data_IF_173087320328
#
_entry.id   IF_173087320328
#
_cell.length_a   1.000
_cell.length_b   1.000
_cell.length_c   1.000
_cell.angle_alpha   90.00
_cell.angle_beta   90.00
_cell.angle_gamma   90.00
#
_symmetry.space_group_name_H-M   'P 1'
#
loop_
_entity.id
_entity.type
_entity.pdbx_description
1 polymer ?
#
# COMPACT_ATOMS: atom_id res chain seq x y z
N UNK A 1 10.55 9.75 -26.71
CA UNK A 1 11.35 8.76 -26.60
C UNK A 1 12.15 8.48 -25.22
N UNK A 2 13.15 9.76 -25.33
CA UNK A 2 13.64 10.32 -24.00
C UNK A 2 13.10 10.67 -22.73
N UNK A 3 12.05 11.28 -22.70
CA UNK A 3 11.40 12.02 -21.78
C UNK A 3 10.90 10.70 -20.71
N UNK A 4 9.72 9.95 -21.79
CA UNK A 4 9.25 8.91 -21.39
C UNK A 4 10.01 7.73 -20.34
N UNK A 5 11.43 7.53 -20.46
CA UNK A 5 12.58 6.80 -20.21
C UNK A 5 13.45 7.27 -18.84
N UNK A 6 13.19 8.63 -18.76
CA UNK A 6 13.59 8.92 -17.51
C UNK A 6 12.55 9.47 -17.12
N UNK A 7 11.58 9.30 -16.99
CA UNK A 7 10.83 9.55 -16.14
C UNK A 7 9.88 7.95 -15.20
N UNK A 8 10.68 7.32 -16.05
CA UNK A 8 10.26 5.87 -15.50
C UNK A 8 11.70 5.41 -14.55
N UNK A 9 12.44 5.84 -14.96
CA UNK A 9 13.89 6.03 -14.11
C UNK A 9 13.76 6.37 -12.75
N UNK A 10 13.01 7.97 -12.88
CA UNK A 10 13.04 8.46 -11.56
C UNK A 10 12.05 7.87 -10.57
N UNK A 11 10.96 6.92 -10.93
CA UNK A 11 9.39 6.71 -10.10
C UNK A 11 10.59 5.20 -10.10
N UNK A 12 11.47 4.66 -10.22
CA UNK A 12 11.64 3.10 -10.43
C UNK A 12 11.71 2.88 -8.91
N UNK A 13 12.98 3.75 -8.22
CA UNK A 13 13.91 3.55 -7.09
C UNK A 13 12.24 3.54 -5.69
N UNK A 14 10.85 4.01 -6.28
CA UNK A 14 9.88 4.26 -5.39
C UNK A 14 9.29 3.12 -5.57
N UNK A 15 8.57 2.12 -6.39
CA UNK A 15 8.63 1.16 -6.30
C UNK A 15 9.15 -0.20 -5.92
N UNK A 16 9.91 0.05 -6.15
CA UNK A 16 11.47 -0.94 -5.27
C UNK A 16 11.54 -0.99 -4.01
N UNK A 17 10.91 -0.01 -3.16
CA UNK A 17 11.65 0.57 -2.20
C UNK A 17 9.94 -0.38 -1.39
N UNK A 18 9.30 -0.68 -2.37
CA UNK A 18 7.82 -1.65 -1.56
C UNK A 18 8.41 -3.08 -2.30
N UNK A 19 8.64 -3.11 -3.61
CA UNK A 19 8.97 -4.49 -4.35
C UNK A 19 10.14 -5.31 -3.33
N UNK A 20 10.97 -4.80 -3.05
CA UNK A 20 12.24 -5.28 -2.36
C UNK A 20 12.08 -5.74 -1.04
N UNK A 21 11.07 -5.35 -0.54
CA UNK A 21 10.53 -6.07 0.64
C UNK A 21 9.29 -7.20 0.62
N UNK A 22 8.86 -7.39 -0.39
CA UNK A 22 7.78 -8.52 -0.94
C UNK A 22 6.66 -8.41 -1.32
N UNK A 23 6.30 -6.50 -1.48
CA UNK A 23 4.86 -6.14 -2.14
C UNK A 23 5.21 -6.48 -3.60
N UNK A 24 4.09 -7.29 -4.05
CA UNK A 24 3.37 -7.16 -5.40
C UNK A 24 2.80 -5.98 -6.09
N UNK A 25 3.07 -5.73 -7.72
CA UNK A 25 2.91 -4.41 -7.68
C UNK A 25 1.11 -4.42 -8.63
N UNK A 26 0.30 -4.27 -8.49
CA UNK A 26 -1.20 -4.16 -9.17
C UNK A 26 -1.04 -3.00 -10.11
N UNK A 27 -0.84 -2.76 -11.11
CA UNK A 27 -0.83 -2.25 -12.41
C UNK A 27 -1.97 -1.92 -13.49
N UNK A 28 -2.63 -2.94 -13.20
CA UNK A 28 -3.75 -3.08 -14.40
C UNK A 28 -5.31 -3.40 -13.17
N UNK A 29 -6.49 -3.28 -13.27
CA UNK A 29 -7.83 -3.71 -12.55
C UNK A 29 -8.05 -4.54 -12.81
N UNK A 30 -7.43 -5.79 -13.54
CA UNK A 30 -7.52 -7.11 -13.32
C UNK A 30 -6.50 -7.70 -12.40
N UNK A 31 -5.43 -7.25 -11.80
CA UNK A 31 -5.00 -7.64 -11.20
C UNK A 31 -5.14 -7.02 -9.20
N UNK A 32 -5.40 -5.56 -9.72
CA UNK A 32 -6.47 -5.60 -8.52
C UNK A 32 -7.51 -6.66 -8.13
N UNK A 33 -8.41 -6.88 -8.89
CA UNK A 33 -9.52 -7.32 -8.31
C UNK A 33 -8.48 -9.38 -8.36
N UNK A 34 -8.03 -10.04 -8.91
CA UNK A 34 -7.45 -10.94 -8.73
C UNK A 34 -7.31 -11.16 -7.20
N UNK A 35 -6.81 -10.27 -6.79
CA UNK A 35 -6.16 -10.15 -5.38
C UNK A 35 -7.28 -9.62 -4.32
N UNK A 36 -8.20 -7.99 -4.41
CA UNK A 36 -9.19 -7.95 -3.50
C UNK A 36 -10.36 -8.33 -3.62
N UNK A 37 -10.26 -9.56 -4.51
CA UNK A 37 -12.16 -10.36 -4.09
C UNK A 37 -11.33 -11.56 -3.25
N UNK A 38 -10.24 -12.04 -3.20
CA UNK A 38 -9.86 -13.09 -2.42
C UNK A 38 -10.41 -13.60 -0.95
N UNK A 39 -11.66 -14.15 -0.80
CA UNK A 39 -12.24 -14.52 0.24
C UNK A 39 -11.74 -14.96 1.73
N UNK A 40 -10.43 -15.50 1.43
CA UNK A 40 -9.62 -15.70 2.39
C UNK A 40 -8.12 -15.11 2.61
N UNK A 41 -7.72 -15.26 4.19
CA UNK A 41 -6.75 -14.64 4.61
C UNK A 41 -6.41 -13.13 4.36
N UNK A 42 -5.50 -12.57 4.57
CA UNK A 42 -5.44 -10.92 4.72
C UNK A 42 -4.72 -10.42 3.76
N UNK A 43 -4.62 -9.36 3.28
CA UNK A 43 -4.29 -8.18 2.42
C UNK A 43 -4.26 -6.92 3.11
N UNK A 44 -2.83 -6.82 2.83
CA UNK A 44 -2.17 -5.58 2.74
C UNK A 44 -2.50 -4.97 1.16
N UNK A 45 -2.85 -4.10 1.55
CA UNK A 45 -2.61 -2.86 -0.20
C UNK A 45 -2.01 -1.42 0.54
N UNK A 46 -1.07 -1.25 -0.01
CA UNK A 46 -0.07 0.29 -0.03
C UNK A 46 -1.08 1.01 -1.06
N UNK A 47 -1.44 1.76 -1.45
CA UNK A 47 -1.60 3.27 -2.27
C UNK A 47 -0.10 3.83 -2.12
N UNK A 48 0.78 3.37 -3.10
CA UNK A 48 1.45 4.30 -2.95
C UNK A 48 1.65 5.87 -3.69
N UNK A 49 3.04 6.38 -3.67
CA UNK A 49 2.92 7.64 -4.64
C UNK A 49 4.14 8.60 -4.38
N UNK A 50 3.91 9.71 -4.83
CA UNK A 50 5.43 10.51 -5.47
C UNK A 50 5.68 11.46 -3.77
N UNK A 51 4.94 11.57 -3.33
CA UNK A 51 4.63 12.67 -2.02
C UNK A 51 5.86 12.35 -1.35
N UNK A 52 6.82 13.50 -0.79
CA UNK A 52 7.53 13.43 0.71
C UNK A 52 7.05 12.56 1.30
N UNK A 53 5.96 12.75 1.82
CA UNK A 53 5.07 11.72 2.57
C UNK A 53 5.25 10.23 2.72
N UNK A 54 5.13 9.72 1.00
CA UNK A 54 4.99 8.44 0.73
C UNK A 54 6.98 8.16 1.16
N UNK A 55 7.64 8.67 0.59
CA UNK A 55 9.27 8.12 1.25
C UNK A 55 9.56 8.39 2.29
N UNK A 56 9.31 9.44 3.01
CA UNK A 56 10.18 9.89 4.18
C UNK A 56 9.19 9.31 5.36
N UNK A 57 7.97 8.47 5.15
CA UNK A 57 7.18 8.18 6.11
C UNK A 57 6.52 6.93 5.79
N UNK A 58 5.66 6.89 4.64
CA UNK A 58 5.21 5.72 4.60
C UNK A 58 5.59 4.39 4.40
N UNK A 59 6.30 4.88 3.52
CA UNK A 59 7.24 3.54 2.69
C UNK A 59 8.07 3.12 4.12
N UNK A 60 9.27 3.59 4.39
CA UNK A 60 10.15 3.21 5.60
C UNK A 60 8.91 2.37 6.98
N UNK A 61 7.75 3.42 7.26
CA UNK A 61 7.21 2.51 8.00
C UNK A 61 6.31 1.37 7.88
N UNK A 62 6.19 1.00 6.79
CA UNK A 62 5.89 -0.61 6.35
C UNK A 62 6.83 -1.10 5.99
N UNK A 63 8.00 -0.99 6.03
CA UNK A 63 9.01 -1.64 5.81
C UNK A 63 9.48 -2.28 7.24
N UNK A 64 9.56 -0.97 8.28
CA UNK A 64 9.87 -1.63 9.66
C UNK A 64 8.42 -2.22 10.44
N UNK A 65 7.48 -2.16 10.16
CA UNK A 65 5.96 -2.70 10.79
C UNK A 65 6.30 -4.41 9.98
N UNK A 66 6.60 -4.92 8.75
CA UNK A 66 7.00 -6.16 8.30
C UNK A 66 8.03 -6.58 9.17
N UNK A 67 9.30 -6.15 10.07
CA UNK A 67 10.12 -6.76 10.41
C UNK A 67 9.95 -7.67 11.72
N UNK A 68 8.23 -7.29 12.12
CA UNK A 68 7.65 -8.07 13.04
C UNK A 68 7.41 -9.45 12.71
N UNK A 69 6.92 -10.71 13.57
CA UNK A 69 6.40 -11.73 13.47
C UNK A 69 5.40 -12.27 12.36
N UNK A 70 4.25 -11.42 13.33
CA UNK A 70 3.26 -11.67 12.59
C UNK A 70 2.75 -10.82 11.10
N UNK A 71 2.55 -11.00 10.28
CA UNK A 71 2.12 -10.48 8.72
C UNK A 71 0.83 -10.93 8.34
N UNK A 72 0.41 -9.90 6.90
CA UNK A 72 -0.31 -9.99 6.11
C UNK A 72 0.10 -11.19 5.04
N UNK A 73 -1.05 -12.16 4.77
CA UNK A 73 -0.50 -12.96 3.63
C UNK A 73 0.03 -12.65 2.37
N UNK A 74 -0.60 -11.69 2.09
CA UNK A 74 -0.61 -10.86 0.69
C UNK A 74 -0.76 -9.58 1.17
N UNK A 75 0.82 -8.95 0.42
CA UNK A 75 1.66 -7.45 0.33
C UNK A 75 1.36 -7.19 -0.97
N UNK A 76 0.74 -6.09 -1.48
CA UNK A 76 0.19 -5.24 -2.57
C UNK A 76 0.31 -3.88 -2.46
N UNK A 77 0.56 -3.51 -3.65
CA UNK A 77 0.81 -1.70 -4.18
C UNK A 77 -0.04 -1.63 -5.24
N UNK A 78 -0.53 -0.41 -5.43
CA UNK A 78 -0.72 0.62 -7.01
C UNK A 78 0.06 1.66 -6.17
N UNK A 79 0.40 2.33 -7.12
CA UNK A 79 0.72 3.77 -7.73
C UNK A 79 -0.04 5.04 -7.97
N UNK A 80 -0.02 5.31 -7.14
CA UNK A 80 -1.17 6.89 -7.07
C UNK A 80 -0.73 7.72 -8.35
N UNK A 81 -1.54 8.00 -9.55
CA UNK A 81 -0.53 8.88 -10.57
C UNK A 81 0.12 8.26 -11.41
N UNK A 82 0.71 6.86 -11.62
CA UNK A 82 1.14 6.38 -12.44
C UNK A 82 0.34 5.12 -12.74
N UNK A 83 0.20 4.38 -12.06
CA UNK A 83 -0.90 2.91 -12.55
C UNK A 83 -2.25 3.64 -11.76
N UNK A 84 -2.90 4.64 -13.27
CA UNK A 84 -3.86 4.92 -12.42
C UNK A 84 -5.44 4.51 -12.37
N UNK A 85 -5.28 3.51 -13.57
CA UNK A 85 -6.73 2.41 -13.63
C UNK A 85 -6.75 1.63 -12.13
N UNK A 86 -5.48 1.02 -11.88
CA UNK A 86 -5.68 0.10 -10.87
C UNK A 86 -5.38 0.84 -9.78
N UNK A 87 -5.03 2.09 -9.76
CA UNK A 87 -5.53 2.85 -8.19
C UNK A 87 -6.93 2.95 -8.70
N UNK A 88 -7.49 3.91 -9.26
CA UNK A 88 -8.87 3.94 -9.55
C UNK A 88 -9.64 2.61 -9.03
N UNK A 89 -9.28 1.37 -9.67
CA UNK A 89 -10.02 0.48 -9.14
C UNK A 89 -10.09 0.01 -7.76
N UNK A 90 -8.71 -0.23 -7.26
CA UNK A 90 -8.58 -0.45 -6.20
C UNK A 90 -9.47 0.86 -4.94
N UNK A 91 -9.78 1.88 -5.01
CA UNK A 91 -10.21 2.65 -4.14
C UNK A 91 -11.82 2.18 -4.16
N UNK A 92 -12.17 1.40 -5.53
CA UNK A 92 -13.69 1.01 -5.29
C UNK A 92 -14.26 0.08 -3.94
N UNK A 93 -12.48 -0.83 -3.82
CA UNK A 93 -13.04 -1.66 -2.59
C UNK A 93 -12.72 -0.93 -1.45
N UNK A 94 -12.40 0.45 -1.53
CA UNK A 94 -11.85 0.97 0.10
C UNK A 94 -13.48 1.41 0.80
N UNK A 95 -14.77 0.93 0.40
CA UNK A 95 -15.98 1.60 1.19
C UNK A 95 -16.34 2.18 1.10
N UNK A 96 -15.99 3.53 0.35
CA UNK A 96 -16.62 4.29 0.09
C UNK A 96 -15.76 5.78 1.08
N UNK A 97 -14.72 5.26 1.26
CA UNK A 97 -13.44 6.09 2.55
C UNK A 97 -12.90 6.88 1.11
N UNK A 98 -12.70 8.82 2.02
CA UNK A 98 -11.92 9.67 0.80
C UNK A 98 -11.13 8.69 0.15
N UNK A 99 -10.53 9.41 -1.05
CA UNK A 99 -9.49 9.47 -1.54
C UNK A 99 -7.63 9.96 -1.15
N UNK A 100 -7.35 9.19 -0.70
CA UNK A 100 -5.89 10.04 -0.41
C UNK A 100 -4.61 8.88 -0.55
N UNK A 101 -3.16 9.82 -0.48
CA UNK A 101 -2.26 9.15 -1.24
C UNK A 101 -0.91 9.78 -0.45
N UNK A 102 0.02 8.98 0.44
CA UNK A 102 0.10 7.76 0.51
C UNK A 102 -1.30 6.97 1.96
N UNK A 103 -1.67 6.10 1.33
CA UNK A 103 -2.67 5.02 2.64
C UNK A 103 -2.45 3.84 1.99
N UNK A 104 -3.15 3.40 3.21
CA UNK A 104 -3.02 1.80 3.78
C UNK A 104 -3.78 1.49 4.32
N UNK A 105 -4.64 0.09 3.52
CA UNK A 105 -5.97 -1.13 4.19
C UNK A 105 -5.33 -2.19 4.13
N UNK A 106 -6.12 -2.85 5.42
CA UNK A 106 -5.96 -4.14 5.18
C UNK A 106 -7.36 -5.09 5.54
N UNK A 107 -7.10 -5.61 4.50
CA UNK A 107 -8.90 -6.96 3.95
C UNK A 107 -8.02 -7.71 5.32
N UNK A 108 -9.31 -8.46 5.12
CA UNK A 108 -9.75 -9.86 6.20
C UNK A 108 -10.75 -10.68 5.36
N UNK A 109 -10.24 -11.99 4.68
CA UNK A 109 -11.38 -12.66 3.79
C UNK A 109 -12.49 -11.52 3.33
N UNK A 110 -11.28 -11.01 2.24
CA UNK A 110 -12.71 -10.33 1.40
C UNK A 110 -13.05 -9.20 1.82
N UNK A 111 -13.09 -8.60 3.47
CA UNK A 111 -13.47 -7.17 3.90
C UNK A 111 -12.54 -6.12 4.77
N UNK A 112 -12.63 -5.31 4.26
CA UNK A 112 -12.12 -4.26 4.48
C UNK A 112 -12.10 -4.16 6.05
N UNK A 113 -10.75 -3.96 7.00
CA UNK A 113 -11.23 -4.50 8.26
C UNK A 113 -10.25 -3.21 8.99
N UNK A 114 -9.22 -2.36 8.61
CA UNK A 114 -8.54 -1.72 8.92
C UNK A 114 -7.73 -0.61 7.44
N UNK A 115 -7.90 1.04 7.94
CA UNK A 115 -7.70 2.04 7.30
C UNK A 115 -6.45 2.78 7.92
N UNK A 116 -5.81 3.17 6.84
CA UNK A 116 -4.95 4.13 7.43
C UNK A 116 -4.58 5.75 6.28
N UNK A 117 -5.57 6.70 6.43
CA UNK A 117 -5.18 7.82 5.66
C UNK A 117 -4.34 8.95 5.60
N UNK A 118 -3.87 9.57 4.37
CA UNK A 118 -2.80 10.64 4.32
C UNK A 118 -2.88 11.15 5.54
N UNK A 119 -3.85 11.82 6.08
CA UNK A 119 -4.19 12.62 6.94
C UNK A 119 -3.02 11.91 8.84
N UNK A 120 -3.49 10.65 8.80
CA UNK A 120 -2.61 9.99 9.48
C UNK A 120 -1.42 9.66 9.61
N UNK A 121 -0.69 9.68 8.91
CA UNK A 121 0.80 9.48 7.75
C UNK A 121 1.45 10.89 7.93
N UNK A 122 0.94 11.90 7.17
CA UNK A 122 1.52 13.39 6.93
C UNK A 122 1.62 13.92 7.89
N UNK A 123 2.95 14.37 8.63
CA UNK A 123 3.81 14.93 9.71
C UNK A 123 3.78 14.02 11.38
N UNK A 124 3.60 12.63 10.78
CA UNK A 124 4.03 11.88 11.43
C UNK A 124 5.20 11.04 11.39
N UNK A 125 5.68 9.98 12.09
CA UNK A 125 6.90 9.25 12.06
C UNK A 125 6.92 7.72 11.30
N UNK A 126 8.12 7.34 10.65
CA UNK A 126 8.05 5.81 10.47
C UNK A 126 7.29 5.19 11.35
N UNK A 127 7.93 5.17 12.61
CA UNK A 127 7.45 4.40 13.77
C UNK A 127 6.61 4.17 14.36
N UNK A 128 5.54 5.48 13.66
CA UNK A 128 4.22 6.09 13.78
C UNK A 128 3.52 4.97 13.21
N UNK A 129 3.47 5.02 12.51
CA UNK A 129 2.66 4.41 10.74
C UNK A 129 3.13 2.55 11.20
N UNK A 130 4.79 2.68 11.58
CA UNK A 130 5.23 1.16 11.87
C UNK A 130 4.10 0.33 13.06
N UNK A 131 4.01 0.89 13.73
CA UNK A 131 2.88 0.95 15.01
C UNK A 131 1.91 0.86 15.06
N UNK A 132 1.13 1.45 14.21
CA UNK A 132 -0.28 1.27 13.30
C UNK A 132 -0.64 0.34 12.76
N UNK A 133 0.63 -0.44 11.59
CA UNK A 133 0.38 -1.15 11.09
C UNK A 133 0.28 -2.74 11.99
N UNK A 134 1.39 -2.76 12.91
CA UNK A 134 1.80 -4.06 13.57
C UNK A 134 0.58 -4.31 14.82
N UNK A 135 -0.35 -3.38 14.95
CA UNK A 135 -1.54 -3.25 15.86
C UNK A 135 -2.64 -4.00 15.04
N UNK A 136 -2.45 -4.08 13.57
CA UNK A 136 -3.61 -4.47 12.60
C UNK A 136 -3.07 -5.82 12.30
N UNK A 137 -1.75 -6.21 12.28
CA UNK A 137 -1.12 -7.48 12.33
C UNK A 137 -1.67 -8.46 13.47
N UNK A 138 -1.13 -8.34 14.39
CA UNK A 138 -1.11 -8.52 15.71
C UNK A 138 -2.91 -9.04 15.68
N UNK A 139 -4.01 -8.19 15.51
CA UNK A 139 -4.89 -8.09 15.69
C UNK A 139 -5.98 -9.58 14.43
N UNK A 140 -5.20 -9.03 13.67
CA UNK A 140 -5.79 -10.05 12.36
C UNK A 140 -5.17 -11.28 11.63
N UNK A 141 -3.69 -10.63 11.68
CA UNK A 141 -3.01 -11.72 10.60
C UNK A 141 -2.92 -12.98 12.22
N UNK A 142 -1.92 -14.14 11.46
CA UNK A 142 -2.37 -15.59 12.43
C UNK A 142 -0.37 -15.42 12.67
#
# INVERSE_FOLDING_TARGET
MQELDFYAMMIQPMREELTQIGFQELRTPEEVDAVLQQKTGTTLIVVNSVCGCAGGIARPGVAMALQGDKRPDRLVTVFAGQDKEATARAREYFEGLPPSSPSMFLFKDGKLVAALHRSDIEGTSPEHVAARLREWFEQYCA
#
